data_IF_371014103666
#
_entry.id   IF_371014103666
#
_cell.length_a   1.000
_cell.length_b   1.000
_cell.length_c   1.000
_cell.angle_alpha   90.00
_cell.angle_beta   90.00
_cell.angle_gamma   90.00
#
_symmetry.space_group_name_H-M   'P 1'
#
loop_
_entity.id
_entity.type
_entity.pdbx_description
1 polymer ?
#
# COMPACT_ATOMS: atom_id res chain seq x y z
N UNK A 1 81.74 14.51 1.15
CA UNK A 1 80.91 13.95 1.45
C UNK A 1 79.38 14.00 0.52
N UNK A 2 78.56 13.21 -0.41
CA UNK A 2 77.73 13.45 -1.24
C UNK A 2 76.53 12.74 -0.55
N UNK A 3 75.47 13.42 -0.45
CA UNK A 3 74.26 13.25 -0.03
C UNK A 3 73.49 12.81 -1.77
N UNK A 4 72.76 11.76 -1.64
CA UNK A 4 72.19 11.33 -2.71
C UNK A 4 70.41 11.25 -2.19
N UNK A 5 69.66 12.52 -3.26
CA UNK A 5 68.44 12.23 -3.29
C UNK A 5 68.18 11.79 -4.11
N UNK A 6 67.17 10.58 -3.40
CA UNK A 6 66.30 9.57 -3.92
C UNK A 6 65.05 10.20 -4.14
N UNK A 7 64.35 10.45 -5.14
CA UNK A 7 63.30 10.73 -5.95
C UNK A 7 62.51 9.50 -6.78
N UNK A 8 61.26 8.89 -5.93
CA UNK A 8 60.82 8.13 -6.14
C UNK A 8 59.81 8.78 -7.25
N UNK A 9 59.64 8.61 -8.36
CA UNK A 9 58.58 9.09 -9.53
C UNK A 9 57.63 7.65 -9.02
N UNK A 10 56.20 7.58 -8.87
CA UNK A 10 54.76 6.75 -8.76
C UNK A 10 54.65 7.45 -10.02
N UNK A 11 54.63 6.79 -11.05
CA UNK A 11 53.61 6.39 -11.81
C UNK A 11 52.53 6.31 -11.94
N UNK A 12 51.15 7.01 -11.74
CA UNK A 12 49.86 6.92 -12.03
C UNK A 12 49.53 6.64 -13.19
N UNK A 13 49.21 5.15 -13.58
CA UNK A 13 48.35 4.63 -14.79
C UNK A 13 47.06 5.23 -14.83
N UNK A 14 46.77 5.77 -15.48
CA UNK A 14 44.96 6.01 -16.12
C UNK A 14 44.65 5.06 -16.74
N UNK A 15 43.69 4.82 -15.96
CA UNK A 15 42.72 3.30 -16.32
C UNK A 15 41.75 4.02 -16.67
N UNK A 16 41.32 3.77 -17.80
CA UNK A 16 40.58 4.47 -18.74
C UNK A 16 39.19 4.07 -18.20
N UNK A 17 38.28 4.23 -17.87
CA UNK A 17 36.61 4.10 -17.55
C UNK A 17 35.77 3.51 -18.64
N UNK A 18 35.92 2.40 -19.07
CA UNK A 18 34.95 2.51 -19.74
C UNK A 18 33.65 2.52 -19.91
N UNK A 19 33.14 3.96 -20.62
CA UNK A 19 31.42 3.99 -20.97
C UNK A 19 30.74 2.76 -20.89
N UNK A 20 30.71 1.75 -19.76
CA UNK A 20 29.29 1.25 -19.87
C UNK A 20 28.40 1.12 -19.52
N UNK A 21 27.41 1.73 -20.47
CA UNK A 21 25.98 2.44 -20.81
C UNK A 21 25.32 1.87 -19.32
N UNK A 22 25.53 2.33 -18.15
CA UNK A 22 24.54 1.84 -16.67
C UNK A 22 23.07 2.30 -17.33
N UNK A 23 22.40 1.05 -18.46
CA UNK A 23 21.04 1.50 -18.40
C UNK A 23 20.43 1.95 -17.07
N UNK A 24 19.92 3.00 -16.79
CA UNK A 24 18.69 2.53 -15.16
C UNK A 24 18.39 2.19 -15.26
N UNK A 25 18.26 1.32 -13.90
CA UNK A 25 17.70 0.15 -13.58
C UNK A 25 15.59 0.32 -14.12
N UNK A 26 15.44 -0.31 -15.13
CA UNK A 26 13.82 -0.13 -15.78
C UNK A 26 13.04 -0.14 -14.27
N UNK A 27 12.42 1.12 -14.05
CA UNK A 27 11.70 1.14 -12.80
C UNK A 27 10.51 0.31 -13.22
N UNK A 28 10.48 -0.58 -12.53
CA UNK A 28 8.83 -1.62 -13.06
C UNK A 28 8.24 -0.62 -12.62
N UNK A 29 7.43 -0.30 -13.92
CA UNK A 29 5.84 0.11 -14.17
C UNK A 29 5.00 -0.62 -12.78
N UNK A 30 5.26 -1.86 -12.40
CA UNK A 30 4.24 -2.45 -11.43
C UNK A 30 5.00 -1.90 -9.82
N UNK A 31 3.99 -1.37 -9.08
CA UNK A 31 3.85 -1.18 -7.74
C UNK A 31 3.14 -1.94 -6.85
N UNK A 32 2.68 -2.96 -7.55
CA UNK A 32 1.92 -3.90 -6.48
C UNK A 32 3.35 -4.76 -5.90
N UNK A 33 3.03 -4.51 -4.08
CA UNK A 33 3.50 -5.50 -2.90
C UNK A 33 2.70 -5.91 -2.32
N UNK A 34 3.42 -7.32 -2.70
CA UNK A 34 2.83 -9.19 -2.45
C UNK A 34 3.15 -8.88 -1.02
N UNK A 35 3.48 -8.34 0.26
CA UNK A 35 4.04 -8.55 1.74
C UNK A 35 3.57 -7.66 2.19
N UNK A 36 3.30 -7.77 4.01
CA UNK A 36 3.10 -7.49 4.75
C UNK A 36 3.95 -7.28 5.79
N UNK A 37 4.72 -6.89 6.71
CA UNK A 37 5.46 -7.20 7.89
C UNK A 37 4.17 -7.23 9.49
N UNK A 38 4.55 -8.53 9.73
CA UNK A 38 3.94 -9.26 10.79
C UNK A 38 4.63 -9.89 11.54
N UNK A 39 5.16 -9.50 13.35
CA UNK A 39 6.00 -10.26 13.87
C UNK A 39 7.26 -10.25 13.78
N UNK A 40 7.66 -9.21 12.76
CA UNK A 40 9.36 -8.93 12.72
C UNK A 40 9.54 -9.73 11.45
N UNK A 41 8.68 -10.81 10.53
CA UNK A 41 9.40 -11.25 9.37
C UNK A 41 8.22 -10.47 8.37
N UNK A 42 8.46 -10.49 6.98
CA UNK A 42 7.68 -11.05 5.67
C UNK A 42 6.70 -11.70 5.43
N UNK A 43 5.30 -11.28 5.81
CA UNK A 43 3.60 -12.18 5.47
C UNK A 43 3.74 -12.07 3.80
N UNK A 44 3.64 -13.68 2.49
CA UNK A 44 3.43 -12.90 1.62
C UNK A 44 1.40 -13.18 1.65
N UNK A 45 1.30 -11.50 0.95
CA UNK A 45 0.05 -11.75 1.04
C UNK A 45 -0.76 -12.67 -0.40
N UNK A 46 0.18 -12.82 -0.96
CA UNK A 46 -0.89 -13.97 -2.20
C UNK A 46 -0.23 -13.45 -3.73
N UNK A 47 -0.83 -14.14 -4.71
CA UNK A 47 -0.65 -13.17 -5.99
C UNK A 47 -1.80 -12.39 -5.95
N UNK A 48 -1.63 -11.08 -6.81
CA UNK A 48 -2.17 -10.19 -7.41
C UNK A 48 -3.40 -10.72 -8.10
N UNK A 49 -4.47 -10.19 -7.62
CA UNK A 49 -5.58 -10.51 -8.73
C UNK A 49 -5.44 -9.94 -9.80
N UNK A 50 -5.61 -10.32 -11.28
CA UNK A 50 -6.12 -10.05 -12.51
C UNK A 50 -7.16 -9.29 -12.99
N UNK A 51 -8.22 -9.57 -12.14
CA UNK A 51 -9.75 -9.56 -12.12
C UNK A 51 -10.72 -8.04 -11.21
N UNK A 52 -9.73 -8.35 -10.44
CA UNK A 52 -10.21 -7.61 -9.02
C UNK A 52 -9.49 -6.37 -8.53
N UNK A 53 -9.90 -4.76 -8.18
CA UNK A 53 -9.88 -4.24 -7.39
C UNK A 53 -10.35 -3.99 -6.33
N UNK A 54 -9.83 -3.03 -5.51
CA UNK A 54 -10.84 -2.59 -4.25
C UNK A 54 -10.87 -0.84 -4.64
N UNK A 55 -12.00 -0.37 -4.73
CA UNK A 55 -12.06 1.35 -4.66
C UNK A 55 -12.94 1.82 -2.81
N UNK A 56 -12.68 2.53 -2.45
CA UNK A 56 -13.06 3.29 -1.16
C UNK A 56 -13.77 4.92 -1.67
N UNK A 57 -14.59 4.78 -1.08
CA UNK A 57 -15.44 5.99 -1.04
C UNK A 57 -15.86 6.59 0.30
N UNK A 58 -15.92 8.15 0.55
CA UNK A 58 -16.01 8.54 1.47
C UNK A 58 -17.76 8.41 2.15
N UNK A 59 -17.63 8.03 3.18
CA UNK A 59 -19.04 7.86 3.58
C UNK A 59 -19.74 9.35 3.74
N UNK A 60 -19.59 9.70 3.49
CA UNK A 60 -20.34 11.52 2.84
C UNK A 60 -21.25 11.26 2.08
N UNK A 61 -20.89 10.48 0.62
CA UNK A 61 -21.69 10.05 -0.63
C UNK A 61 -22.60 9.03 -0.18
N UNK A 62 -23.89 8.98 -1.08
CA UNK A 62 -24.63 8.34 -0.93
C UNK A 62 -24.42 7.11 -1.89
N UNK A 63 -25.26 5.61 -1.36
CA UNK A 63 -25.07 4.59 -2.43
C UNK A 63 -25.69 5.05 -3.86
N UNK A 64 -26.89 6.03 -3.87
CA UNK A 64 -26.82 6.20 -5.85
C UNK A 64 -25.71 6.75 -6.09
N UNK A 65 -24.99 7.87 -5.84
CA UNK A 65 -24.00 8.86 -5.88
C UNK A 65 -22.66 7.87 -6.18
N UNK A 66 -22.63 6.99 -5.61
CA UNK A 66 -21.13 5.70 -5.95
C UNK A 66 -21.63 4.93 -6.99
N UNK A 67 -23.26 4.51 -6.95
CA UNK A 67 -23.58 3.61 -8.28
C UNK A 67 -23.31 4.51 -9.55
N UNK A 68 -23.93 5.53 -9.61
CA UNK A 68 -23.83 6.59 -10.74
C UNK A 68 -22.32 6.72 -11.36
N UNK A 69 -21.43 7.05 -10.16
CA UNK A 69 -20.19 7.03 -10.48
C UNK A 69 -19.71 5.53 -11.16
N UNK A 70 -20.00 4.93 -10.43
CA UNK A 70 -19.27 3.42 -11.52
C UNK A 70 -19.57 2.80 -12.63
N UNK A 71 -21.44 3.57 -12.99
CA UNK A 71 -21.52 3.43 -14.38
C UNK A 71 -21.03 3.98 -15.14
N UNK A 72 -20.14 5.02 -14.68
CA UNK A 72 -19.29 5.85 -15.43
C UNK A 72 -17.78 5.28 -15.78
N UNK A 73 -17.25 4.05 -15.18
CA UNK A 73 -16.28 3.52 -15.66
C UNK A 73 -15.97 2.30 -16.33
N UNK A 74 -15.47 2.39 -17.48
CA UNK A 74 -15.66 1.54 -18.72
C UNK A 74 -14.54 0.31 -18.53
N UNK A 75 -13.93 0.30 -17.44
CA UNK A 75 -12.68 -0.73 -17.27
C UNK A 75 -13.07 -1.73 -16.58
N UNK A 76 -14.51 -1.51 -15.49
CA UNK A 76 -15.29 -2.02 -14.84
C UNK A 76 -16.21 -2.70 -15.42
N UNK A 77 -16.48 -4.24 -15.06
CA UNK A 77 -17.92 -4.89 -15.50
C UNK A 77 -19.01 -4.46 -15.36
N UNK A 78 -19.84 -3.85 -16.15
CA UNK A 78 -21.18 -3.32 -15.73
C UNK A 78 -22.81 -3.98 -15.45
N UNK A 79 -22.05 -5.78 -15.62
CA UNK A 79 -22.72 -6.87 -15.34
C UNK A 79 -22.79 -7.46 -13.40
N UNK A 80 -21.32 -6.86 -13.54
CA UNK A 80 -21.20 -7.59 -12.03
C UNK A 80 -21.61 -7.14 -10.71
N UNK A 81 -22.15 -7.61 -10.06
CA UNK A 81 -23.39 -7.20 -8.85
C UNK A 81 -22.38 -6.92 -7.17
N UNK A 82 -21.83 -5.88 -7.46
CA UNK A 82 -20.95 -5.44 -6.45
C UNK A 82 -21.77 -5.34 -5.07
N UNK A 83 -21.37 -5.69 -3.82
CA UNK A 83 -21.64 -5.25 -2.51
C UNK A 83 -21.01 -3.65 -2.25
N UNK A 84 -21.27 -2.92 -1.47
CA UNK A 84 -21.32 -1.74 -1.08
C UNK A 84 -20.53 -2.19 0.32
N UNK A 85 -19.55 -2.51 1.09
CA UNK A 85 -19.35 -2.85 2.09
C UNK A 85 -19.26 -1.51 3.33
N UNK A 86 -19.59 -1.45 4.35
CA UNK A 86 -19.69 -0.35 5.55
C UNK A 86 -19.10 -0.74 6.63
N UNK A 87 -18.19 -0.74 7.57
CA UNK A 87 -18.09 -0.93 8.35
C UNK A 87 -18.26 0.29 9.97
N UNK A 88 -18.17 0.26 10.46
CA UNK A 88 -18.95 1.16 11.36
C UNK A 88 -18.90 2.44 11.83
N UNK A 89 -17.15 2.20 12.52
CA UNK A 89 -16.79 3.39 12.73
C UNK A 89 -15.72 3.76 11.90
N UNK A 90 -15.67 3.17 10.38
CA UNK A 90 -14.52 3.17 9.25
C UNK A 90 -14.76 3.99 8.66
N UNK A 91 -14.43 5.27 8.16
CA UNK A 91 -14.58 6.94 7.46
C UNK A 91 -14.62 6.24 6.04
N UNK A 92 -14.81 5.00 5.49
CA UNK A 92 -14.92 4.91 4.14
C UNK A 92 -15.48 3.46 3.94
N UNK A 93 -16.62 3.68 2.23
CA UNK A 93 -16.82 2.77 1.86
C UNK A 93 -16.46 1.87 0.80
N UNK A 94 -15.93 0.56 1.29
CA UNK A 94 -14.90 -0.03 0.28
C UNK A 94 -15.76 -1.39 -0.68
N UNK A 95 -15.33 -1.03 -2.07
CA UNK A 95 -16.24 -1.63 -3.18
C UNK A 95 -15.19 -2.50 -3.77
N UNK A 96 -15.02 -3.94 -3.75
CA UNK A 96 -14.47 -5.04 -4.96
C UNK A 96 -15.37 -4.75 -6.05
N UNK A 97 -14.31 -4.65 -7.04
CA UNK A 97 -15.17 -4.44 -8.36
C UNK A 97 -14.32 -4.76 -9.07
N UNK A 98 -14.78 -5.90 -10.25
CA UNK A 98 -14.76 -6.35 -11.20
C UNK A 98 -13.97 -5.87 -12.71
N UNK A 99 -13.02 -6.13 -13.40
CA UNK A 99 -12.95 -5.69 -14.31
C UNK A 99 -13.23 -5.95 -15.22
N UNK A 100 -13.53 -5.33 -16.49
CA UNK A 100 -14.42 -6.53 -17.69
C UNK A 100 -13.70 -7.36 -18.16
N UNK A 101 -12.13 -7.07 -18.28
CA UNK A 101 -11.50 -8.10 -18.80
C UNK A 101 -10.15 -8.29 -17.97
N UNK A 102 -9.13 -9.35 -18.14
CA UNK A 102 -8.39 -9.60 -17.17
C UNK A 102 -7.15 -8.56 -17.77
N UNK A 103 -6.48 -7.76 -16.44
CA UNK A 103 -5.14 -7.10 -16.65
C UNK A 103 -4.48 -7.55 -16.28
N UNK A 104 -2.95 -6.61 -16.46
CA UNK A 104 -1.91 -6.72 -16.05
C UNK A 104 -1.67 -6.22 -15.25
N UNK A 105 -0.57 -6.43 -14.18
CA UNK A 105 0.05 -5.17 -12.90
C UNK A 105 0.55 -3.77 -13.62
N UNK A 106 0.69 -3.60 -14.42
CA UNK A 106 0.63 -2.24 -15.20
C UNK A 106 -0.22 -1.52 -15.98
N UNK A 107 -1.46 -2.55 -16.40
CA UNK A 107 -2.90 -2.07 -16.67
C UNK A 107 -3.65 -1.41 -15.67
N UNK A 108 -3.21 -2.55 -14.29
CA UNK A 108 -4.16 -2.19 -13.15
C UNK A 108 -3.65 -0.94 -12.21
N UNK A 109 -2.22 -0.66 -12.69
CA UNK A 109 -1.35 0.61 -11.76
C UNK A 109 -1.80 1.55 -12.48
N UNK A 110 -2.00 1.75 -13.67
CA UNK A 110 -2.55 2.60 -14.26
C UNK A 110 -4.14 3.24 -14.13
N UNK A 111 -4.94 2.44 -14.03
CA UNK A 111 -6.44 2.05 -14.08
C UNK A 111 -6.40 2.55 -12.55
N UNK A 112 -5.40 2.30 -10.87
CA UNK A 112 -5.29 2.76 -9.44
C UNK A 112 -5.30 4.20 -10.05
N UNK A 113 -4.22 4.62 -10.61
CA UNK A 113 -3.67 6.13 -10.98
C UNK A 113 -4.80 6.80 -11.47
N UNK A 114 -5.06 6.23 -12.40
CA UNK A 114 -6.50 7.48 -13.48
C UNK A 114 -7.90 7.55 -12.29
N UNK A 115 -7.95 6.30 -11.23
CA UNK A 115 -9.61 6.54 -10.56
C UNK A 115 -8.76 7.50 -9.48
N UNK A 116 -8.25 7.08 -9.02
CA UNK A 116 -7.83 8.24 -7.81
C UNK A 116 -7.41 9.17 -8.26
N UNK A 117 -7.44 9.93 -9.38
CA UNK A 117 -8.00 11.28 -9.65
C UNK A 117 -9.13 11.65 -9.88
N UNK A 118 -9.73 11.41 -9.13
CA UNK A 118 -11.36 11.09 -9.33
C UNK A 118 -12.12 11.58 -7.66
N UNK A 119 -12.44 12.70 -7.68
CA UNK A 119 -12.44 13.34 -5.78
C UNK A 119 -13.81 12.32 -4.81
N UNK A 120 -14.54 11.57 -5.65
CA UNK A 120 -15.49 10.87 -5.10
C UNK A 120 -14.73 9.57 -4.69
N UNK A 121 -13.50 9.04 -5.40
CA UNK A 121 -12.55 8.09 -5.24
C UNK A 121 -11.31 8.71 -3.51
N UNK A 122 -11.41 7.92 -2.43
CA UNK A 122 -10.74 8.25 -1.78
C UNK A 122 -9.19 7.73 -1.96
N UNK A 123 -9.23 6.54 -2.51
CA UNK A 123 -8.41 5.10 -2.58
C UNK A 123 -8.86 4.47 -3.58
N UNK A 124 -7.74 3.34 -4.02
CA UNK A 124 -7.72 2.28 -4.95
C UNK A 124 -7.08 1.39 -4.81
N UNK A 125 -6.96 0.09 -4.27
CA UNK A 125 -6.17 -0.54 -4.04
C UNK A 125 -6.12 -2.00 -5.34
N UNK A 126 -4.88 -2.65 -4.90
CA UNK A 126 -5.05 -4.02 -5.61
C UNK A 126 -5.43 -4.90 -5.10
N UNK A 127 -6.50 -6.01 -5.43
CA UNK A 127 -7.04 -6.94 -5.06
C UNK A 127 -5.56 -8.18 -4.76
N UNK A 128 -5.86 -9.56 -4.16
CA UNK A 128 -4.91 -10.43 -4.58
C UNK A 128 -6.46 -11.65 -4.29
N UNK A 129 -5.62 -12.54 -4.98
CA UNK A 129 -6.23 -14.09 -5.23
C UNK A 129 -6.22 -14.74 -3.49
N UNK A 130 -7.52 -15.46 -3.05
CA UNK A 130 -7.70 -16.25 -2.04
C UNK A 130 -8.29 -17.03 -2.36
N UNK A 131 -7.83 -18.34 -1.82
CA UNK A 131 -8.63 -19.93 -1.42
C UNK A 131 -9.56 -19.82 -0.12
N UNK A 132 -9.39 -18.97 0.37
CA UNK A 132 -10.05 -18.59 2.04
C UNK A 132 -10.45 -18.24 1.99
N UNK A 133 -11.76 -18.26 1.93
CA UNK A 133 -13.49 -17.32 2.38
C UNK A 133 -13.96 -17.63 3.47
N UNK A 134 -12.91 -17.60 4.76
CA UNK A 134 -14.00 -17.56 5.57
C UNK A 134 -13.29 -16.16 6.48
N UNK A 135 -14.38 -15.75 7.24
CA UNK A 135 -14.52 -14.60 7.87
C UNK A 135 -13.38 -15.22 9.45
N UNK A 136 -13.21 -14.01 10.23
CA UNK A 136 -12.28 -13.91 11.53
C UNK A 136 -12.73 -15.11 12.68
N UNK A 137 -14.06 -15.35 12.25
CA UNK A 137 -14.46 -16.36 13.28
C UNK A 137 -14.60 -17.98 12.42
N UNK A 138 -13.98 -17.90 11.63
CA UNK A 138 -14.05 -19.00 10.45
C UNK A 138 -15.73 -19.36 10.16
N UNK A 139 -16.51 -18.73 9.69
CA UNK A 139 -17.30 -18.85 9.30
C UNK A 139 -17.20 -18.50 7.07
N UNK A 140 -18.00 -19.72 6.15
CA UNK A 140 -17.88 -19.06 5.08
C UNK A 140 -18.48 -18.29 4.92
N UNK A 141 -17.91 -16.74 3.97
CA UNK A 141 -18.06 -15.51 3.29
C UNK A 141 -18.99 -15.98 1.72
N UNK A 142 -18.94 -16.88 1.36
CA UNK A 142 -19.20 -16.86 -0.19
C UNK A 142 -18.20 -18.27 -0.65
N UNK A 143 -17.88 -18.83 -2.15
CA UNK A 143 -17.15 -19.55 -2.46
C UNK A 143 -15.65 -19.11 -3.37
N UNK A 144 -16.36 -17.63 -3.81
CA UNK A 144 -15.03 -16.73 -4.56
C UNK A 144 -14.99 -15.53 -3.99
N UNK A 145 -13.44 -15.39 -3.03
CA UNK A 145 -13.11 -14.49 -2.07
C UNK A 145 -11.43 -13.53 -2.43
N UNK A 146 -11.65 -12.15 -2.62
CA UNK A 146 -10.44 -11.53 -2.88
C UNK A 146 -9.97 -11.21 -1.50
N UNK A 147 -8.35 -11.32 -1.26
CA UNK A 147 -7.90 -10.38 -0.07
C UNK A 147 -7.64 -8.48 -0.62
N UNK A 148 -7.79 -7.53 -0.32
CA UNK A 148 -7.19 -6.44 -0.49
C UNK A 148 -7.03 -5.80 1.11
N UNK A 149 -6.64 -4.09 0.77
CA UNK A 149 -5.61 -3.57 2.49
C UNK A 149 -6.65 -2.17 2.30
N UNK A 150 -6.97 -1.59 3.37
CA UNK A 150 -7.17 -0.13 3.69
C UNK A 150 -6.45 0.87 3.49
N UNK A 151 -6.41 2.22 3.78
CA UNK A 151 -6.12 3.62 4.10
C UNK A 151 -5.22 3.06 5.57
N UNK A 152 -5.86 2.41 6.76
CA UNK A 152 -5.42 2.47 7.81
C UNK A 152 -4.32 1.69 7.80
N UNK A 153 -3.42 2.19 9.24
CA UNK A 153 -2.17 1.11 9.72
C UNK A 153 -2.31 1.34 11.29
N UNK A 154 -1.17 0.07 11.70
CA UNK A 154 -1.55 0.48 12.98
C UNK A 154 0.26 0.47 13.56
N UNK A 155 0.43 1.35 14.29
CA UNK A 155 2.36 1.52 14.41
C UNK A 155 2.33 1.34 15.91
N UNK A 156 3.17 0.39 16.37
CA UNK A 156 3.55 0.28 17.72
C UNK A 156 4.70 1.27 18.05
N UNK A 157 4.62 1.98 18.89
CA UNK A 157 5.91 2.73 19.50
C UNK A 157 6.66 2.13 20.92
N UNK A 158 8.21 2.24 20.65
CA UNK A 158 8.85 1.98 22.08
C UNK A 158 8.50 2.62 23.31
N UNK A 159 8.32 4.03 23.55
CA UNK A 159 7.49 4.68 23.91
C UNK A 159 6.26 5.37 24.18
N UNK A 160 5.22 5.34 24.58
CA UNK A 160 3.90 6.26 25.07
C UNK A 160 4.13 7.31 24.83
N UNK A 161 5.31 7.83 25.93
CA UNK A 161 5.40 9.13 26.90
C UNK A 161 6.07 9.78 25.34
N UNK A 162 7.04 9.58 24.59
CA UNK A 162 7.74 9.84 23.78
C UNK A 162 7.28 9.37 22.08
N UNK A 163 6.61 10.32 21.67
CA UNK A 163 5.69 10.52 20.36
C UNK A 163 6.53 11.54 19.18
N UNK A 164 8.16 11.62 19.44
CA UNK A 164 8.74 12.44 18.48
C UNK A 164 8.57 12.12 17.60
N UNK A 165 9.78 10.82 17.28
CA UNK A 165 9.51 9.76 15.79
C UNK A 165 8.38 9.93 15.22
N UNK A 166 7.14 9.48 15.80
CA UNK A 166 5.56 9.19 15.65
C UNK A 166 5.75 10.41 14.59
N UNK A 167 5.42 11.01 15.68
CA UNK A 167 5.05 13.13 14.63
C UNK A 167 6.04 13.09 13.44
N UNK A 168 7.50 13.54 13.77
CA UNK A 168 7.95 13.32 12.93
C UNK A 168 7.90 12.57 11.29
N UNK A 169 8.04 11.22 11.26
CA UNK A 169 7.50 10.69 10.37
C UNK A 169 5.41 10.95 9.28
N UNK A 170 5.24 11.34 10.31
CA UNK A 170 3.68 11.26 10.51
C UNK A 170 3.52 13.22 8.96
N UNK A 171 4.83 13.59 9.75
CA UNK A 171 4.23 14.53 8.84
C UNK A 171 5.36 14.84 8.21
N UNK A 172 6.71 13.66 7.79
CA UNK A 172 7.71 13.57 6.68
C UNK A 172 6.36 12.77 5.32
N UNK A 173 6.18 12.13 6.25
CA UNK A 173 4.83 11.09 5.08
C UNK A 173 3.49 11.52 4.78
N UNK A 174 3.06 12.85 5.30
CA UNK A 174 1.88 13.38 5.02
C UNK A 174 0.66 12.55 5.42
N UNK A 175 0.95 11.29 6.26
CA UNK A 175 -0.19 10.66 6.80
C UNK A 175 -0.90 11.19 7.63
N UNK A 176 -2.21 10.57 8.61
CA UNK A 176 -3.44 10.88 9.33
C UNK A 176 -3.31 10.25 10.73
N UNK A 177 -2.83 10.82 12.05
CA UNK A 177 -3.21 10.45 13.05
C UNK A 177 -4.41 9.96 13.70
N UNK A 178 -4.71 8.84 13.01
CA UNK A 178 -6.32 8.31 13.91
C UNK A 178 -6.87 8.53 14.89
N UNK A 179 -6.30 7.75 15.65
CA UNK A 179 -6.31 7.67 17.36
C UNK A 179 -5.29 6.94 17.82
N UNK A 180 -5.17 6.84 19.37
CA UNK A 180 -4.35 6.17 20.06
C UNK A 180 -5.17 4.95 20.72
N UNK A 181 -5.18 3.41 20.81
CA UNK A 181 -6.04 2.63 21.09
C UNK A 181 -6.08 3.11 23.12
N UNK A 182 -7.00 2.81 23.15
CA UNK A 182 -7.23 3.15 24.86
C UNK A 182 -6.75 1.99 25.66
N UNK A 183 -6.99 0.91 24.98
CA UNK A 183 -6.16 -0.53 26.08
C UNK A 183 -5.23 -1.05 25.84
N UNK A 184 -4.45 -0.46 24.26
CA UNK A 184 -3.20 -0.66 24.41
C UNK A 184 -2.31 0.60 23.86
N UNK A 185 -1.50 1.38 24.73
CA UNK A 185 -0.70 2.96 25.10
C UNK A 185 -0.38 3.04 24.12
N UNK A 186 0.63 1.84 23.75
CA UNK A 186 1.67 1.98 22.59
C UNK A 186 0.92 1.89 21.27
N UNK A 187 0.08 1.65 20.97
CA UNK A 187 -0.60 1.44 19.49
C UNK A 187 -1.20 2.55 19.42
N UNK A 188 -1.50 2.93 17.99
CA UNK A 188 -1.74 4.27 17.34
C UNK A 188 -2.03 3.61 16.15
N UNK A 189 -3.00 4.14 15.02
CA UNK A 189 -4.25 3.74 14.29
C UNK A 189 -3.73 5.52 13.40
N UNK A 190 -2.88 5.05 12.32
CA UNK A 190 -2.42 6.10 11.14
C UNK A 190 -3.42 5.44 10.25
N UNK A 191 -3.67 6.66 9.38
CA UNK A 191 -4.05 6.41 7.97
C UNK A 191 -3.42 7.26 6.73
N UNK A 192 -3.02 6.54 5.98
CA UNK A 192 -2.56 6.98 4.24
C UNK A 192 -3.82 7.62 3.75
N UNK A 193 -3.63 8.96 3.13
CA UNK A 193 -3.98 9.91 2.32
C UNK A 193 -3.67 9.65 0.98
N UNK A 194 -4.20 10.61 -0.13
CA UNK A 194 -3.89 10.65 -1.49
C UNK A 194 -2.72 11.48 -1.68
N UNK A 195 -2.48 12.95 -0.13
CA UNK A 195 -1.21 13.40 -0.03
C UNK A 195 -0.43 12.33 0.38
N UNK A 196 -0.70 11.59 0.57
CA UNK A 196 0.37 10.92 1.62
C UNK A 196 1.79 9.89 1.16
N UNK A 197 3.00 9.94 1.15
CA UNK A 197 3.92 9.37 0.27
C UNK A 197 3.65 7.82 -0.12
N UNK A 198 2.63 6.86 0.22
CA UNK A 198 2.79 6.10 -0.52
C UNK A 198 1.04 5.11 0.28
N UNK A 199 0.28 4.59 -0.36
CA UNK A 199 -0.54 3.91 0.06
C UNK A 199 -0.61 3.41 1.23
N UNK A 200 -1.82 2.67 1.78
CA UNK A 200 -2.01 2.02 3.33
C UNK A 200 -1.09 1.18 3.83
N UNK A 201 -0.49 0.12 2.38
CA UNK A 201 -0.10 -1.21 2.91
C UNK A 201 1.69 -0.43 2.87
N UNK A 202 2.24 0.28 1.48
CA UNK A 202 3.60 1.12 1.46
C UNK A 202 3.73 1.42 2.76
N UNK A 203 2.85 2.76 3.06
CA UNK A 203 3.69 3.36 4.64
C UNK A 203 3.73 2.59 5.83
N UNK A 204 2.74 1.35 5.70
CA UNK A 204 2.92 0.42 7.39
C UNK A 204 4.22 -0.16 6.74
N UNK A 205 4.60 -0.76 5.71
CA UNK A 205 6.02 -1.35 5.35
C UNK A 205 6.96 -0.32 5.67
N UNK A 206 7.05 0.90 5.34
CA UNK A 206 7.93 2.40 5.44
C UNK A 206 8.03 2.43 6.45
N UNK A 207 7.31 2.63 7.64
CA UNK A 207 7.22 2.55 9.49
C UNK A 207 8.02 1.55 10.14
N UNK A 208 7.83 0.42 9.07
CA UNK A 208 8.51 -0.73 9.43
C UNK A 208 9.69 -0.72 9.48
N UNK A 209 10.12 -0.81 7.97
CA UNK A 209 11.63 -0.47 7.86
C UNK A 209 12.38 0.74 8.32
N UNK A 210 12.00 1.65 8.68
CA UNK A 210 12.50 2.78 9.31
C UNK A 210 13.51 2.42 10.87
N UNK A 211 12.87 1.30 11.32
CA UNK A 211 13.39 0.77 12.25
C UNK A 211 13.18 1.85 13.94
N UNK A 212 12.21 3.07 13.56
CA UNK A 212 12.15 3.92 14.44
C UNK A 212 10.95 3.06 15.41
N UNK A 213 9.67 1.80 15.10
CA UNK A 213 8.96 1.96 15.67
C UNK A 213 8.97 0.01 16.43
N UNK A 214 8.46 -0.24 17.18
CA UNK A 214 8.52 -2.19 17.60
C UNK A 214 7.81 -2.80 16.52
N UNK A 215 6.71 -2.50 16.03
CA UNK A 215 5.75 -2.87 14.91
C UNK A 215 5.07 -1.64 13.75
N UNK A 216 5.18 -1.97 12.97
CA UNK A 216 3.55 -1.40 12.14
C UNK A 216 3.46 -2.39 11.07
N UNK A 217 2.26 -2.43 10.88
CA UNK A 217 0.92 -3.78 10.22
C UNK A 217 -0.10 -2.69 9.45
N UNK A 218 -0.13 -3.63 8.05
CA UNK A 218 -1.24 -2.94 7.55
C UNK A 218 -2.45 -4.06 7.68
N UNK A 219 -3.99 -3.68 8.12
CA UNK A 219 -5.10 -4.63 7.92
C UNK A 219 -4.90 -5.08 6.79
N UNK A 220 -5.36 -6.23 6.09
CA UNK A 220 -5.94 -6.92 5.45
C UNK A 220 -7.43 -7.40 5.40
N UNK A 221 -8.16 -7.01 4.22
CA UNK A 221 -9.59 -6.61 4.51
C UNK A 221 -9.88 -8.44 3.45
N UNK A 222 -10.80 -9.41 3.66
CA UNK A 222 -11.54 -10.19 2.85
C UNK A 222 -12.55 -9.86 2.51
N UNK A 223 -12.77 -9.74 1.20
CA UNK A 223 -14.15 -9.62 0.78
C UNK A 223 -14.86 -10.55 -0.30
N UNK A 224 -16.05 -10.78 -0.21
CA UNK A 224 -16.79 -11.70 -1.33
C UNK A 224 -16.90 -11.40 -2.51
N UNK A 225 -16.52 -11.81 -4.24
CA UNK A 225 -16.91 -10.91 -5.46
C UNK A 225 -17.86 -11.83 -6.16
N UNK A 226 -18.59 -12.94 -5.85
CA UNK A 226 -19.58 -13.10 -6.17
C UNK A 226 -21.51 -13.24 -5.86
#
# INVERSE_FOLDING_TARGET
MKNYILTLIIGITLIGCSSDNETEPVQSSCNFINFKYYNGTQDLLGVMSNEYILIAVDTTYNESEIQNFITTIDVIDQNYNYTIQTSGQYKFKEIPLKLNTSKDCEEITQIISDLNQNTIISYVHFAMNTDDCNNLIWEPMGDLCINSYGSSFFVKVFDENDLTDLNQMIIETNTEMVEQNQFMEKWFELRATKESNGDGLAMANFFYESGLFEHSEAGISKYPVE
#
